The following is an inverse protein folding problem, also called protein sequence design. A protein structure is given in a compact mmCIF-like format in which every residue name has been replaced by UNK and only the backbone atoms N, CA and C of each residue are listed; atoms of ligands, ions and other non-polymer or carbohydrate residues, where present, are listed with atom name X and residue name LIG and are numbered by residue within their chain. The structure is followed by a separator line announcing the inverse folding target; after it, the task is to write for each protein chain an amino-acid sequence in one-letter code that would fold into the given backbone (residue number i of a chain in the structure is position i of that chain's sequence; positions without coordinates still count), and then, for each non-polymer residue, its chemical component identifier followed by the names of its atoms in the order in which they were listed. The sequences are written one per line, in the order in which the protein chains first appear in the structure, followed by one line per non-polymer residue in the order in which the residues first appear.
data_IF_152270955248
#
_entry.id   IF_152270955248
#
_cell.length_a   1.000
_cell.length_b   1.000
_cell.length_c   1.000
_cell.angle_alpha   90.00
_cell.angle_beta   90.00
_cell.angle_gamma   90.00
#
_symmetry.space_group_name_H-M   'P 1'
#
loop_
_entity.id
_entity.type
_entity.pdbx_description
1 polymer ?
#
# COMPACT_ATOMS: atom_id res chain seq x y z
N UNK A 1 9.47 13.97 -8.92
CA UNK A 1 8.78 13.10 -7.84
C UNK A 1 6.74 13.69 -8.22
N UNK A 2 6.32 14.76 -7.77
CA UNK A 2 5.02 14.86 -7.81
C UNK A 2 4.67 14.90 -9.06
N UNK A 3 5.35 15.18 -10.37
CA UNK A 3 4.84 14.62 -11.70
C UNK A 3 4.30 13.68 -11.83
N UNK A 4 5.03 12.75 -11.63
CA UNK A 4 4.97 11.17 -11.72
C UNK A 4 3.65 10.46 -10.81
N UNK A 5 3.24 11.48 -9.19
CA UNK A 5 2.54 10.87 -8.67
C UNK A 5 1.45 11.83 -8.55
N UNK A 6 1.28 12.73 -9.35
CA UNK A 6 -0.13 13.37 -9.92
C UNK A 6 -0.81 12.64 -10.86
N UNK A 7 -0.22 12.02 -11.84
CA UNK A 7 0.17 11.18 -12.95
C UNK A 7 -0.68 9.58 -12.23
N UNK A 8 -0.24 9.32 -11.32
CA UNK A 8 -0.77 8.38 -10.51
C UNK A 8 -2.11 7.90 -10.15
N UNK A 9 -2.30 9.56 -9.70
CA UNK A 9 -3.58 10.18 -8.74
C UNK A 9 -4.88 10.42 -9.59
N UNK A 10 -4.15 10.90 -10.75
CA UNK A 10 -5.26 11.07 -11.81
C UNK A 10 -5.96 10.14 -12.38
N UNK A 11 -4.96 9.18 -12.58
CA UNK A 11 -5.35 7.73 -13.40
C UNK A 11 -6.51 7.08 -12.08
N UNK A 12 -5.96 6.98 -10.84
CA UNK A 12 -6.77 6.32 -9.71
C UNK A 12 -8.16 6.87 -9.92
N UNK A 13 -8.20 8.32 -9.97
CA UNK A 13 -9.12 8.96 -10.24
C UNK A 13 -10.27 8.70 -10.87
N UNK A 14 -9.85 8.76 -12.27
CA UNK A 14 -10.65 8.14 -13.72
C UNK A 14 -11.11 6.70 -13.59
N UNK A 15 -9.97 6.23 -13.14
CA UNK A 15 -10.56 4.45 -12.87
C UNK A 15 -11.68 4.17 -11.78
N UNK A 16 -11.62 5.18 -10.77
CA UNK A 16 -12.52 4.97 -9.87
C UNK A 16 -14.29 5.48 -10.79
N UNK A 17 -13.80 6.84 -11.17
CA UNK A 17 -14.98 7.43 -11.98
C UNK A 17 -15.90 6.48 -12.44
N UNK A 18 -15.32 5.69 -13.90
CA UNK A 18 -15.73 4.83 -14.69
C UNK A 18 -16.26 3.52 -13.62
N UNK A 19 -15.99 3.42 -12.75
CA UNK A 19 -16.35 1.96 -11.99
C UNK A 19 -17.60 2.59 -11.49
N UNK A 20 -17.59 3.12 -10.91
CA UNK A 20 -18.82 4.20 -9.58
C UNK A 20 -19.95 4.70 -11.08
N UNK A 21 -19.47 5.02 -12.40
CA UNK A 21 -20.87 4.95 -13.25
C UNK A 21 -21.27 3.89 -13.94
N UNK A 22 -20.30 2.76 -13.67
CA UNK A 22 -21.11 1.47 -14.26
C UNK A 22 -21.41 0.87 -12.88
N UNK A 23 -21.61 0.97 -11.70
CA UNK A 23 -22.10 0.73 -10.78
C UNK A 23 -23.48 1.25 -10.46
N UNK A 24 -23.25 2.42 -11.20
CA UNK A 24 -24.92 2.82 -10.72
C UNK A 24 -25.16 3.00 -9.43
N UNK A 25 -26.15 3.02 -9.02
CA UNK A 25 -26.33 3.18 -7.33
C UNK A 25 -26.27 2.05 -6.47
N UNK A 26 -25.22 0.80 -7.24
CA UNK A 26 -24.63 0.01 -5.91
C UNK A 26 -23.06 0.58 -5.40
N UNK A 27 -22.63 -0.23 -4.95
CA UNK A 27 -21.26 0.25 -4.47
C UNK A 27 -20.31 -0.99 -5.62
N UNK A 28 -18.86 -0.32 -5.71
CA UNK A 28 -18.15 -0.26 -6.87
C UNK A 28 -17.64 -1.91 -5.97
N UNK A 29 -16.90 -2.65 -6.54
CA UNK A 29 -16.84 -4.17 -6.22
C UNK A 29 -15.44 -4.19 -5.46
N UNK A 30 -14.96 -4.76 -4.60
CA UNK A 30 -14.15 -4.45 -3.67
C UNK A 30 -12.71 -4.70 -4.52
N UNK A 31 -13.04 -6.24 -5.24
CA UNK A 31 -11.97 -6.55 -5.98
C UNK A 31 -11.61 -5.25 -7.36
N UNK A 32 -12.30 -4.48 -8.12
CA UNK A 32 -12.31 -3.57 -8.96
C UNK A 32 -11.76 -2.37 -8.22
N UNK A 33 -11.95 -2.20 -6.82
CA UNK A 33 -11.28 -0.80 -5.61
C UNK A 33 -9.55 -1.32 -5.87
N UNK A 34 -9.63 -2.52 -5.02
CA UNK A 34 -8.20 -2.95 -4.86
C UNK A 34 -7.51 -2.57 -6.50
N UNK A 35 -7.91 -3.32 -7.43
CA UNK A 35 -7.54 -3.80 -8.40
C UNK A 35 -6.42 -2.27 -9.31
N UNK A 36 -8.15 -1.47 -9.30
CA UNK A 36 -7.63 -0.01 -9.70
C UNK A 36 -6.65 0.71 -9.22
N UNK A 37 -6.75 0.75 -7.95
CA UNK A 37 -5.71 1.38 -6.89
C UNK A 37 -4.77 0.83 -7.12
N UNK A 38 -4.38 -0.59 -6.98
CA UNK A 38 -2.97 -0.86 -7.04
C UNK A 38 -2.24 -0.33 -8.67
N UNK A 39 -2.60 -1.01 -9.99
CA UNK A 39 -2.45 -1.00 -11.27
C UNK A 39 -1.86 0.30 -11.55
N UNK A 40 -2.16 1.16 -11.65
CA UNK A 40 -1.32 2.78 -11.57
C UNK A 40 -0.20 2.94 -11.28
N UNK A 41 0.43 2.50 -9.83
CA UNK A 41 1.17 2.59 -8.92
C UNK A 41 2.37 1.28 -9.43
N UNK A 42 1.83 0.11 -9.98
CA UNK A 42 2.61 -0.65 -10.11
C UNK A 42 3.09 -0.57 -12.25
N UNK A 43 2.77 -0.03 -12.79
CA UNK A 43 2.63 0.42 -14.28
C UNK A 43 3.64 1.27 -13.97
N UNK A 44 3.76 2.13 -12.94
CA UNK A 44 4.88 3.41 -13.23
C UNK A 44 5.94 3.00 -12.83
N UNK A 45 6.19 1.93 -12.10
CA UNK A 45 7.43 1.40 -11.30
C UNK A 45 7.86 0.96 -12.80
N UNK A 46 7.13 0.74 -13.37
CA UNK A 46 7.81 -0.44 -14.50
C UNK A 46 8.09 0.73 -16.32
N UNK A 47 8.44 1.95 -15.71
CA UNK A 47 8.82 3.23 -16.61
C UNK A 47 9.81 2.91 -16.67
N UNK A 48 10.55 2.50 -16.82
CA UNK A 48 12.21 2.27 -16.89
C UNK A 48 12.66 3.21 -15.67
N UNK A 49 14.02 3.97 -15.52
CA UNK A 49 14.58 4.00 -14.44
C UNK A 49 13.96 5.16 -13.79
N UNK A 50 13.18 6.37 -14.45
CA UNK A 50 12.60 7.04 -14.04
C UNK A 50 11.62 6.43 -13.30
N UNK A 51 10.66 5.61 -13.32
CA UNK A 51 9.64 4.65 -12.56
C UNK A 51 10.65 4.41 -11.11
N UNK A 52 11.49 3.43 -11.44
CA UNK A 52 12.12 2.81 -10.06
C UNK A 52 12.78 3.66 -9.62
N UNK A 53 12.99 5.08 -10.09
CA UNK A 53 14.08 5.95 -8.77
C UNK A 53 12.38 6.43 -8.23
N UNK A 54 11.14 6.73 -9.13
CA UNK A 54 10.07 7.32 -8.13
C UNK A 54 9.68 6.90 -7.24
N UNK A 55 9.42 5.48 -7.39
CA UNK A 55 9.31 4.11 -6.11
C UNK A 55 10.17 4.20 -5.21
N UNK A 56 11.31 4.52 -5.10
CA UNK A 56 12.60 4.79 -4.50
C UNK A 56 12.09 5.48 -3.71
N UNK A 57 11.66 6.76 -4.15
CA UNK A 57 11.48 8.11 -3.88
C UNK A 57 10.91 8.37 -2.69
N UNK A 58 9.48 7.07 -3.39
CA UNK A 58 8.08 7.36 -2.68
C UNK A 58 8.48 6.50 -1.18
N UNK A 59 8.67 5.54 -1.14
CA UNK A 59 8.97 4.18 -0.29
C UNK A 59 9.82 5.38 1.11
N UNK A 60 11.02 6.12 0.80
CA UNK A 60 11.95 7.13 1.36
C UNK A 60 10.70 7.72 1.86
N UNK A 61 10.31 8.65 1.37
CA UNK A 61 9.19 9.71 1.80
C UNK A 61 8.03 8.92 3.05
N UNK A 62 7.65 7.82 2.87
CA UNK A 62 6.82 7.15 3.74
C UNK A 62 7.30 6.96 4.91
N UNK A 63 8.69 6.46 5.53
CA UNK A 63 9.98 6.47 6.56
C UNK A 63 10.09 7.85 7.21
N UNK A 64 9.77 9.04 6.20
CA UNK A 64 10.35 10.06 6.94
C UNK A 64 9.05 10.28 7.24
N UNK A 65 9.25 10.89 9.12
CA UNK A 65 8.14 11.35 9.99
C UNK A 65 8.60 12.91 9.99
N UNK A 66 9.12 13.69 8.45
CA UNK A 66 8.98 14.98 8.70
C UNK A 66 7.88 15.57 7.73
N UNK A 67 7.38 17.36 8.47
CA UNK A 67 6.35 17.58 7.68
C UNK A 67 6.37 17.79 6.55
N UNK A 68 7.32 18.31 5.56
CA UNK A 68 8.15 18.10 4.46
C UNK A 68 7.59 16.61 3.32
N UNK A 69 8.01 15.67 4.39
CA UNK A 69 7.16 14.58 3.43
C UNK A 69 5.51 13.87 3.28
N UNK A 70 5.17 14.69 4.54
CA UNK A 70 3.36 14.54 4.77
C UNK A 70 2.99 15.32 4.12
N UNK A 71 3.56 16.87 3.36
CA UNK A 71 2.95 17.94 3.05
C UNK A 71 2.94 17.28 1.23
N UNK A 72 4.22 16.71 1.02
CA UNK A 72 4.24 16.18 -0.68
C UNK A 72 3.32 15.17 -0.85
N UNK A 73 3.30 14.01 0.21
CA UNK A 73 1.84 13.14 0.21
C UNK A 73 0.80 13.60 0.39
N UNK A 74 0.15 14.38 1.03
CA UNK A 74 -0.78 15.17 0.74
C UNK A 74 -1.11 15.50 -0.36
N UNK A 75 -0.11 16.52 -0.90
CA UNK A 75 -0.43 16.89 -2.32
C UNK A 75 -0.59 16.55 -3.44
N UNK A 76 0.32 15.28 -3.67
CA UNK A 76 0.34 14.58 -4.90
C UNK A 76 -1.52 13.43 -4.98
N UNK A 77 -1.46 13.13 -3.58
CA UNK A 77 -2.01 11.38 -2.92
C UNK A 77 -3.40 12.01 -2.65
N UNK A 78 -3.75 13.23 -2.03
CA UNK A 78 -4.77 13.38 -1.17
C UNK A 78 -6.35 12.86 -1.20
N UNK A 79 -6.51 13.99 -2.05
CA UNK A 79 -7.77 13.40 -3.12
C UNK A 79 -8.02 12.14 -3.46
N UNK A 80 -6.84 11.62 -4.05
CA UNK A 80 -7.27 10.13 -4.35
C UNK A 80 -7.25 9.18 -3.18
N UNK A 81 -6.57 9.45 -2.40
CA UNK A 81 -6.68 9.02 -0.83
C UNK A 81 -8.09 9.03 -0.19
N UNK A 82 -8.45 9.80 -0.22
CA UNK A 82 -9.96 10.18 0.35
C UNK A 82 -10.89 9.06 -0.07
N UNK A 83 -10.98 9.15 -1.46
CA UNK A 83 -11.66 9.37 -2.78
C UNK A 83 -11.75 7.39 -2.50
N UNK A 84 -10.62 7.08 -2.92
CA UNK A 84 -11.01 5.70 -2.18
C UNK A 84 -11.09 4.61 -1.10
N UNK A 85 -10.76 5.57 0.31
CA UNK A 85 -10.78 5.20 1.30
C UNK A 85 -12.27 5.10 1.51
N UNK A 86 -13.23 6.19 1.30
CA UNK A 86 -14.43 6.24 1.00
C UNK A 86 -15.37 5.47 0.50
N UNK A 87 -14.72 4.93 -0.70
CA UNK A 87 -15.28 4.22 -1.49
C UNK A 87 -15.13 2.74 -1.13
N UNK A 88 -13.84 1.98 -0.38
CA UNK A 88 -13.85 0.93 0.65
C UNK A 88 -14.65 1.12 1.85
N UNK A 89 -14.72 2.03 2.07
CA UNK A 89 -15.76 2.34 3.31
C UNK A 89 -17.26 1.57 3.22
N UNK A 90 -17.60 2.18 2.28
CA UNK A 90 -18.81 2.01 1.59
C UNK A 90 -19.00 0.29 0.62
N UNK A 91 -17.85 -0.46 0.49
CA UNK A 91 -17.62 -1.97 0.12
C UNK A 91 -17.28 -2.75 1.02
N UNK A 92 -16.86 -2.24 2.79
CA UNK A 92 -16.64 -2.74 3.16
C UNK A 92 -17.78 -2.32 4.89
N UNK A 93 -18.56 -2.75 4.77
CA UNK A 93 -19.67 -1.88 6.03
C UNK A 93 -19.33 -2.73 7.10
N UNK A 94 -18.64 -3.96 7.18
CA UNK A 94 -18.88 -4.61 8.44
C UNK A 94 -17.21 -4.01 9.24
N UNK A 95 -16.30 -3.26 8.62
CA UNK A 95 -15.71 -2.24 9.02
C UNK A 95 -15.92 -0.84 10.01
N UNK A 96 -14.80 -0.97 10.68
CA UNK A 96 -15.32 0.69 11.31
C UNK A 96 -14.13 1.71 9.63
N UNK A 97 -14.23 2.93 10.01
CA UNK A 97 -13.27 3.48 9.18
C UNK A 97 -12.11 3.41 9.91
N UNK A 98 -11.52 2.88 11.32
CA UNK A 98 -10.10 3.19 11.12
C UNK A 98 -9.60 2.04 10.90
N UNK A 99 -10.45 0.90 10.64
CA UNK A 99 -10.16 -0.66 10.63
C UNK A 99 -10.00 -0.44 9.11
N UNK A 100 -10.60 0.54 7.73
CA UNK A 100 -10.17 0.32 6.63
C UNK A 100 -9.04 1.34 6.58
N UNK A 101 -8.77 2.48 7.06
CA UNK A 101 -7.35 3.16 7.23
C UNK A 101 -6.47 2.06 7.57
N UNK A 102 -6.34 1.35 8.55
CA UNK A 102 -5.50 0.47 9.10
C UNK A 102 -5.41 -0.58 7.64
N UNK A 103 -6.00 -0.99 6.75
CA UNK A 103 -5.71 -1.85 5.89
C UNK A 103 -5.44 -1.18 4.41
N UNK A 104 -5.77 -0.19 4.43
CA UNK A 104 -5.65 0.58 3.20
C UNK A 104 -4.38 0.72 3.33
N UNK A 105 -3.56 0.94 4.38
CA UNK A 105 -1.60 1.85 4.71
C UNK A 105 -1.54 0.56 4.64
N UNK A 106 -1.98 -0.82 5.36
CA UNK A 106 -1.13 -2.07 4.58
C UNK A 106 -1.08 -2.60 3.22
N UNK A 107 -1.95 -2.52 2.52
CA UNK A 107 -1.97 -2.38 0.70
C UNK A 107 -1.34 -1.49 0.53
N UNK A 108 -0.93 -0.28 0.82
CA UNK A 108 -0.14 1.08 0.03
C UNK A 108 1.29 0.22 0.50
N UNK A 109 1.79 -0.03 1.84
CA UNK A 109 2.91 -0.77 2.16
C UNK A 109 3.13 -1.93 1.39
N UNK A 110 2.53 -2.68 1.34
CA UNK A 110 2.59 -4.07 0.67
C UNK A 110 3.07 -3.72 -1.32
N UNK A 111 2.40 -2.98 -1.62
CA UNK A 111 3.03 -2.84 -2.79
C UNK A 111 4.02 -1.61 -3.11
N UNK A 112 4.61 -1.23 -2.28
CA UNK A 112 5.97 -0.40 -2.21
C UNK A 112 6.86 -1.06 -1.90
N UNK A 113 6.57 -2.09 -0.91
CA UNK A 113 7.97 -3.22 -0.84
C UNK A 113 8.13 -3.97 -2.14
N UNK A 114 6.81 -4.77 -2.75
CA UNK A 114 7.54 -5.52 -3.87
C UNK A 114 7.73 -4.33 -5.12
N UNK A 115 7.51 -2.94 -5.09
CA UNK A 115 7.93 -2.25 -6.05
C UNK A 115 9.31 -1.47 -5.78
N UNK A 116 9.90 -1.24 -4.93
CA UNK A 116 10.98 -0.74 -4.46
C UNK A 116 12.26 -1.60 -4.04
N UNK A 117 11.69 -2.70 -3.84
CA UNK A 117 13.04 -3.94 -3.53
C UNK A 117 13.51 -4.81 -4.58
N UNK A 118 13.99 -4.32 -5.40
CA UNK A 118 14.34 -5.07 -6.97
C UNK A 118 15.69 -5.95 -6.55
N UNK A 119 15.68 -7.05 -6.82
CA UNK A 119 16.18 -8.06 -6.76
C UNK A 119 16.10 -9.02 -5.13
N UNK A 120 15.72 -8.52 -4.30
CA UNK A 120 15.38 -8.76 -2.75
C UNK A 120 14.40 -10.27 -2.60
N UNK A 121 13.07 -9.73 -3.56
CA UNK A 121 12.22 -11.12 -3.91
C UNK A 121 13.02 -12.13 -4.56
N UNK A 122 13.98 -12.37 -5.47
CA UNK A 122 13.83 -13.13 -6.17
C UNK A 122 15.28 -13.59 -5.19
N UNK A 123 15.75 -13.29 -4.66
CA UNK A 123 17.30 -13.69 -3.54
C UNK A 123 16.43 -14.62 -2.75
N UNK A 124 15.10 -14.28 -1.72
CA UNK A 124 14.64 -14.75 -1.12
C UNK A 124 14.05 -15.97 -1.71
N UNK A 125 13.05 -15.93 -2.47
CA UNK A 125 12.75 -17.01 -3.09
C UNK A 125 13.61 -18.49 -4.10
N UNK A 126 14.47 -18.04 -4.14
CA UNK A 126 15.74 -18.57 -4.96
C UNK A 126 15.44 -18.60 -6.34
N UNK A 127 14.61 -17.01 -7.12
CA UNK A 127 14.22 -16.82 -8.82
C UNK A 127 13.12 -17.39 -8.34
N UNK A 128 12.02 -17.77 -7.68
CA UNK A 128 11.07 -18.71 -8.19
C UNK A 128 9.92 -17.41 -8.26
N UNK A 129 10.26 -15.78 -7.97
CA UNK A 129 9.56 -15.26 -7.79
C UNK A 129 10.63 -13.62 -8.43
N UNK A 130 9.52 -13.15 -9.15
CA UNK A 130 10.01 -11.85 -10.37
C UNK A 130 9.60 -10.85 -9.83
N UNK A 131 10.22 -9.29 -9.17
CA UNK A 131 9.16 -8.26 -8.58
C UNK A 131 8.99 -7.17 -10.00
N UNK A 132 9.92 -7.80 -11.00
CA UNK A 132 9.94 -6.83 -12.35
C UNK A 132 8.60 -7.59 -13.23
N UNK A 133 8.00 -8.96 -12.52
CA UNK A 133 6.56 -9.36 -13.04
C UNK A 133 5.58 -8.97 -12.69
N UNK A 134 5.13 -7.40 -13.09
CA UNK A 134 3.95 -6.83 -12.59
C UNK A 134 2.72 -7.73 -12.53
N UNK A 135 2.68 -8.40 -13.72
CA UNK A 135 0.90 -9.09 -13.92
C UNK A 135 1.21 -9.96 -12.38
N UNK A 136 2.75 -10.93 -12.51
CA UNK A 136 2.46 -11.60 -11.30
C UNK A 136 2.42 -11.22 -9.68
N UNK A 137 2.87 -9.87 -9.51
CA UNK A 137 2.82 -8.97 -8.06
C UNK A 137 1.41 -9.06 -8.14
N UNK A 138 0.09 -7.88 -9.65
CA UNK A 138 -1.21 -8.07 -9.28
C UNK A 138 -1.35 -9.34 -9.02
N UNK A 139 -2.00 -10.24 -9.42
CA UNK A 139 -1.84 -11.84 -9.28
C UNK A 139 -2.07 -12.35 -7.80
N UNK A 140 -1.06 -11.90 -7.04
CA UNK A 140 -0.73 -11.75 -5.76
C UNK A 140 -1.49 -11.34 -5.20
N UNK A 141 -0.91 -9.67 -5.15
CA UNK A 141 -1.09 -8.68 -4.28
C UNK A 141 -2.57 -8.25 -3.83
N UNK A 142 -3.47 -8.48 -5.31
CA UNK A 142 -5.13 -8.58 -5.21
C UNK A 142 -5.78 -9.26 -4.34
N UNK A 143 -5.55 -10.40 -4.45
CA UNK A 143 -6.22 -11.56 -3.67
C UNK A 143 -5.83 -11.19 -2.06
N UNK A 144 -4.54 -10.90 -1.71
CA UNK A 144 -4.02 -10.68 -0.72
C UNK A 144 -4.69 -9.65 0.06
N UNK A 145 -4.80 -8.26 -0.61
CA UNK A 145 -5.48 -7.26 -0.10
C UNK A 145 -6.97 -7.58 0.04
N UNK A 146 -7.49 -8.42 -0.74
CA UNK A 146 -8.86 -8.67 -0.70
C UNK A 146 -9.52 -9.28 0.60
N UNK A 147 -8.52 -10.54 1.22
CA UNK A 147 -8.49 -11.21 2.03
C UNK A 147 -8.59 -10.25 3.28
N UNK A 148 -7.54 -9.66 3.33
CA UNK A 148 -7.42 -8.46 4.23
C UNK A 148 -8.03 -7.63 4.32
N UNK A 149 -9.09 -6.96 3.51
CA UNK A 149 -10.42 -5.92 3.36
C UNK A 149 -11.86 -7.28 4.43
N UNK A 150 -11.87 -7.74 4.14
CA UNK A 150 -12.80 -8.85 4.05
C UNK A 150 -12.27 -9.98 5.59
N UNK A 151 -11.36 -9.85 5.89
CA UNK A 151 -10.68 -10.07 7.28
C UNK A 151 -12.33 -9.85 8.70
N UNK A 152 -12.63 -10.61 9.73
CA UNK A 152 -13.28 -10.06 10.38
C UNK A 152 -12.06 -8.63 11.61
N UNK A 153 -13.16 -7.97 11.79
CA UNK A 153 -12.46 -7.01 12.41
C UNK A 153 -11.56 -7.89 13.86
N UNK A 154 -10.39 -6.85 14.76
CA UNK A 154 -10.28 -7.35 16.00
C UNK A 154 -11.20 -7.40 17.08
N UNK A 155 -11.52 -8.36 17.68
CA UNK A 155 -12.63 -8.35 19.15
C UNK A 155 -12.26 -7.16 19.61
N UNK A 156 -13.63 -6.47 20.17
CA UNK A 156 -13.11 -5.29 20.96
C UNK A 156 -12.09 -5.65 21.84
N UNK A 157 -11.87 -6.66 22.68
CA UNK A 157 -11.45 -7.26 24.17
C UNK A 157 -9.79 -7.63 23.69
N UNK A 158 -9.77 -7.97 22.43
CA UNK A 158 -7.97 -8.36 22.98
C UNK A 158 -7.55 -7.11 23.56
N UNK A 159 -6.89 -7.51 24.90
CA UNK A 159 -6.21 -7.13 25.93
C UNK A 159 -5.24 -6.44 24.83
N UNK A 160 -4.71 -4.89 25.05
CA UNK A 160 -3.70 -4.16 25.36
C UNK A 160 -2.14 -5.40 25.07
N UNK A 161 -1.60 -5.48 23.38
CA UNK A 161 -0.38 -6.72 24.20
C UNK A 161 0.48 -5.69 25.06
N UNK A 162 0.37 -6.59 26.28
CA UNK A 162 1.52 -5.97 27.08
C UNK A 162 2.84 -5.87 26.60
N UNK A 163 3.61 -4.50 27.00
CA UNK A 163 5.13 -3.91 26.56
C UNK A 163 5.78 -5.31 26.93
N UNK A 164 6.14 -6.49 26.28
CA UNK A 164 6.73 -7.58 26.47
C UNK A 164 7.98 -6.91 26.80
N UNK A 165 8.48 -6.56 27.99
CA UNK A 165 10.01 -6.33 28.34
C UNK A 165 11.33 -6.72 27.69
N UNK A 166 11.67 -5.98 26.48
CA UNK A 166 12.78 -6.00 25.99
C UNK A 166 13.68 -5.04 26.83
N UNK A 167 13.36 -5.12 27.61
CA UNK A 167 14.46 -4.62 28.95
C UNK A 167 15.29 -5.54 29.43
N UNK A 168 16.32 -6.00 28.84
CA UNK A 168 17.14 -6.78 29.37
C UNK A 168 18.23 -7.90 28.48
N UNK A 169 18.45 -7.46 26.63
CA UNK A 169 19.14 -8.14 26.18
C UNK A 169 20.42 -7.95 26.60
N UNK A 170 21.55 -7.79 27.69
CA UNK A 170 22.82 -7.62 27.56
C UNK A 170 23.68 -7.82 26.43
N UNK A 171 23.85 -6.70 25.83
CA UNK A 171 24.96 -6.27 24.69
C UNK A 171 25.67 -7.22 24.93
N UNK A 172 26.66 -8.07 24.76
CA UNK A 172 27.84 -9.10 25.14
C UNK A 172 29.18 -7.66 24.93
N UNK A 173 29.78 -7.42 26.16
CA UNK A 173 30.70 -6.45 25.87
C UNK A 173 31.92 -6.77 24.71
N UNK A 174 32.08 -6.22 23.55
CA UNK A 174 33.15 -5.83 22.55
C UNK A 174 34.90 -6.00 23.37
N UNK A 175 35.15 -6.96 23.54
CA UNK A 175 36.46 -7.17 23.91
C UNK A 175 37.31 -5.81 22.89
N UNK A 176 38.13 -5.11 22.81
CA UNK A 176 39.14 -4.34 22.51
C UNK A 176 40.72 -5.35 22.54
N UNK A 177 40.76 -5.66 21.34
CA UNK A 177 42.35 -5.99 21.19
C UNK A 177 42.89 -4.69 20.30
#
# INVERSE_FOLDING_TARGET
FLRRAHVIAARRIALLDAAEAQSGAGHVPLETLVRHFLTPALEMAQQGEGGRAFVRIHSQLRGEAGDLGLALRRQAFGASTERYVSALCAACPHLSAEAVYWRFNFMVGSYLVVSSQAGRLEDYSGGACAASNMQAALDQLVPFAIAGFLAAPPAANAAPIAPTALANAKVPGRTRV
#
